data_IF_942556712974
#
_entry.id   IF_942556712974
#
_cell.length_a   1.000
_cell.length_b   1.000
_cell.length_c   1.000
_cell.angle_alpha   90.00
_cell.angle_beta   90.00
_cell.angle_gamma   90.00
#
_symmetry.space_group_name_H-M   'P 1'
#
loop_
_entity.id
_entity.type
_entity.pdbx_description
1 polymer ?
#
# COMPACT_ATOMS: atom_id res chain seq x y z
N UNK A 1 5.96 9.99 24.18
CA UNK A 1 6.25 10.98 22.84
C UNK A 1 6.70 9.23 22.09
N UNK A 2 6.20 9.55 21.19
CA UNK A 2 6.25 8.46 19.94
C UNK A 2 7.39 8.68 19.30
N UNK A 3 8.39 7.13 19.46
CA UNK A 3 9.47 6.93 19.27
C UNK A 3 9.91 7.49 17.70
N UNK A 4 8.61 7.48 16.40
CA UNK A 4 8.79 8.03 14.96
C UNK A 4 9.42 9.18 15.32
N UNK A 5 9.31 10.51 16.24
CA UNK A 5 9.51 11.83 16.14
C UNK A 5 11.03 11.99 16.13
N UNK A 6 11.67 11.04 17.15
CA UNK A 6 13.24 11.30 17.32
C UNK A 6 13.91 10.38 16.40
N UNK A 7 13.24 9.62 15.52
CA UNK A 7 13.67 8.38 14.82
C UNK A 7 13.19 8.10 13.25
N UNK A 8 13.10 8.95 12.06
CA UNK A 8 12.18 9.06 11.05
C UNK A 8 12.46 7.26 10.35
N UNK A 9 13.47 6.80 10.40
CA UNK A 9 14.18 5.65 10.35
C UNK A 9 13.29 4.30 10.92
N UNK A 10 12.60 5.01 12.35
CA UNK A 10 12.38 3.64 12.35
C UNK A 10 11.11 3.58 12.53
N UNK A 11 10.34 4.72 12.13
CA UNK A 11 8.75 4.84 11.64
C UNK A 11 8.23 4.25 10.17
N UNK A 12 9.14 4.30 9.58
CA UNK A 12 9.18 3.93 8.04
C UNK A 12 9.59 2.36 8.55
N UNK A 13 10.30 1.97 9.15
CA UNK A 13 10.88 0.71 9.03
C UNK A 13 9.43 -0.59 9.75
N UNK A 14 8.76 0.55 11.10
CA UNK A 14 7.45 -0.23 11.38
C UNK A 14 6.52 -0.18 10.50
N UNK A 15 6.41 0.74 9.99
CA UNK A 15 5.39 1.53 8.74
C UNK A 15 5.27 -0.32 7.55
N UNK A 16 6.23 0.11 6.86
CA UNK A 16 6.92 -1.32 6.26
C UNK A 16 6.62 -2.88 6.76
N UNK A 17 7.14 -2.94 8.07
CA UNK A 17 6.42 -4.31 8.51
C UNK A 17 5.18 -4.45 8.64
N UNK A 18 4.16 -3.42 9.43
CA UNK A 18 2.40 -3.76 9.27
C UNK A 18 2.13 -3.95 8.06
N UNK A 19 3.07 -2.99 6.79
CA UNK A 19 2.43 -3.76 5.61
C UNK A 19 2.52 -4.87 5.17
N UNK A 20 3.81 -5.12 5.03
CA UNK A 20 3.83 -6.42 4.92
C UNK A 20 3.70 -7.56 5.55
N UNK A 21 2.76 -7.49 6.86
CA UNK A 21 1.89 -8.05 7.47
C UNK A 21 0.80 -8.39 6.87
N UNK A 22 0.07 -7.44 6.84
CA UNK A 22 -1.22 -6.74 5.75
C UNK A 22 -1.22 -7.52 4.75
N UNK A 23 -0.11 -7.51 3.84
CA UNK A 23 -0.20 -8.09 2.54
C UNK A 23 0.15 -9.63 2.44
N UNK A 24 0.64 -9.99 3.35
CA UNK A 24 1.01 -11.40 3.55
C UNK A 24 -0.61 -12.20 4.22
N UNK A 25 -1.39 -11.85 4.79
CA UNK A 25 -2.78 -11.27 5.37
C UNK A 25 -3.77 -11.64 3.65
N UNK A 26 -3.45 -10.82 3.53
CA UNK A 26 -4.51 -10.70 2.26
C UNK A 26 -4.03 -11.52 1.41
N UNK A 27 -2.49 -11.96 0.59
CA UNK A 27 -2.30 -13.32 -0.20
C UNK A 27 -2.80 -14.51 0.77
N UNK A 28 -2.74 -14.24 1.95
CA UNK A 28 -2.94 -15.85 2.38
C UNK A 28 -4.94 -15.88 2.06
N UNK A 29 -5.58 -15.05 2.15
CA UNK A 29 -6.86 -14.70 2.32
C UNK A 29 -7.20 -15.13 0.49
N UNK A 30 -6.41 -14.63 0.11
CA UNK A 30 -6.35 -14.97 -1.54
C UNK A 30 -6.82 -16.08 -2.11
N UNK A 31 -5.45 -16.64 -1.66
CA UNK A 31 -5.22 -17.99 -1.64
C UNK A 31 -6.14 -19.49 -1.42
N UNK A 32 -6.84 -18.86 0.45
CA UNK A 32 -7.96 -19.74 0.29
C UNK A 32 -9.14 -19.52 -0.48
N UNK A 33 -9.56 -18.16 -0.93
CA UNK A 33 -10.69 -18.45 -1.57
C UNK A 33 -10.58 -19.01 -3.23
N UNK A 34 -9.26 -18.57 -3.58
CA UNK A 34 -9.12 -19.14 -4.86
C UNK A 34 -8.67 -20.27 -5.04
N UNK A 35 -8.37 -20.88 -3.50
CA UNK A 35 -8.08 -22.10 -3.80
C UNK A 35 -6.41 -23.07 -4.57
N UNK A 36 -5.73 -21.50 -4.30
CA UNK A 36 -3.96 -22.01 -4.66
C UNK A 36 -3.19 -21.79 -3.58
N UNK A 37 -1.91 -22.43 -3.72
CA UNK A 37 -1.00 -21.97 -2.88
C UNK A 37 0.14 -21.46 -3.35
N UNK A 38 0.42 -20.80 -4.09
CA UNK A 38 1.75 -19.82 -4.15
C UNK A 38 1.67 -19.54 -2.76
N UNK A 39 3.46 -19.13 -2.59
CA UNK A 39 3.75 -18.52 -1.33
C UNK A 39 3.09 -17.29 -0.77
N UNK A 40 2.76 -17.00 0.34
CA UNK A 40 2.21 -15.89 0.59
C UNK A 40 3.09 -15.00 1.04
N UNK A 41 4.49 -15.68 1.40
CA UNK A 41 5.65 -14.92 1.63
C UNK A 41 6.20 -14.04 0.53
N UNK A 42 6.11 -14.54 -0.64
CA UNK A 42 6.67 -13.56 -1.75
C UNK A 42 5.86 -12.65 -2.37
N UNK A 43 4.61 -13.06 -2.14
CA UNK A 43 3.54 -11.95 -2.57
C UNK A 43 3.57 -10.82 -1.64
N UNK A 44 3.74 -11.26 -0.26
CA UNK A 44 3.91 -10.39 0.37
C UNK A 44 4.99 -9.38 0.17
N UNK A 45 6.20 -10.02 -0.08
CA UNK A 45 7.38 -9.08 -0.10
C UNK A 45 7.85 -8.35 -1.58
N UNK A 46 6.89 -9.10 -2.65
CA UNK A 46 6.49 -8.60 -3.95
C UNK A 46 5.56 -7.33 -3.55
N UNK A 47 4.88 -7.27 -3.07
CA UNK A 47 3.49 -6.34 -3.29
C UNK A 47 4.52 -4.97 -2.22
N UNK A 48 4.64 -5.13 -0.86
CA UNK A 48 5.96 -4.65 -0.47
C UNK A 48 6.89 -3.51 -1.34
N UNK A 49 7.34 -4.33 -2.12
CA UNK A 49 8.84 -3.90 -2.76
C UNK A 49 8.24 -2.70 -3.98
N UNK A 50 7.21 -3.51 -4.65
CA UNK A 50 6.51 -2.83 -5.51
C UNK A 50 6.07 -0.96 -5.20
N UNK A 51 5.21 -1.20 -3.60
CA UNK A 51 4.66 -0.44 -3.49
C UNK A 51 6.13 0.60 -2.69
N UNK A 52 7.02 0.67 -2.62
CA UNK A 52 8.28 1.38 -1.89
C UNK A 52 8.61 1.97 -3.60
N UNK A 53 8.75 1.36 -4.46
CA UNK A 53 9.37 1.46 -6.13
C UNK A 53 8.52 2.84 -5.89
N UNK A 54 7.00 2.32 -6.41
CA UNK A 54 5.90 3.21 -6.70
C UNK A 54 5.96 4.90 -5.79
N UNK A 55 5.97 4.27 -4.37
CA UNK A 55 5.88 5.60 -3.15
C UNK A 55 7.13 6.65 -3.84
N UNK A 56 8.02 6.09 -3.77
CA UNK A 56 9.35 6.80 -4.44
C UNK A 56 8.94 7.76 -5.68
N UNK A 57 8.68 6.69 -6.63
CA UNK A 57 8.13 7.49 -7.82
C UNK A 57 6.74 8.87 -7.81
N UNK A 58 6.39 8.78 -6.36
CA UNK A 58 5.07 9.37 -6.42
C UNK A 58 6.04 11.05 -5.67
N UNK A 59 6.45 10.14 -4.22
CA UNK A 59 7.24 11.22 -3.70
C UNK A 59 8.15 12.27 -4.60
N UNK A 60 9.08 11.76 -5.67
CA UNK A 60 9.68 12.48 -6.02
C UNK A 60 8.89 13.35 -7.51
N UNK A 61 7.99 12.78 -7.84
CA UNK A 61 6.54 13.43 -8.64
C UNK A 61 6.51 14.70 -7.79
N UNK A 62 5.91 14.79 -6.48
CA UNK A 62 5.49 15.79 -5.60
C UNK A 62 6.72 16.89 -5.04
N UNK A 63 7.55 16.55 -4.79
CA UNK A 63 8.69 17.55 -4.78
C UNK A 63 9.14 18.24 -6.08
N UNK A 64 8.34 18.21 -7.44
CA UNK A 64 8.98 18.43 -8.34
C UNK A 64 7.62 19.92 -8.94
N UNK A 65 6.55 19.70 -8.02
CA UNK A 65 4.82 20.32 -8.77
C UNK A 65 4.64 20.99 -7.19
N UNK A 66 4.45 20.18 -6.35
CA UNK A 66 3.36 20.63 -4.66
C UNK A 66 3.95 21.00 -3.41
N UNK A 67 3.44 22.47 -3.38
CA UNK A 67 3.75 22.64 -1.77
C UNK A 67 3.31 21.70 -0.81
N UNK A 68 3.76 21.49 0.41
CA UNK A 68 3.29 20.72 0.75
C UNK A 68 2.36 21.14 1.95
N UNK A 69 1.85 21.88 1.56
CA UNK A 69 0.94 22.67 2.91
C UNK A 69 -0.25 22.86 3.41
N UNK A 70 -0.91 21.75 2.19
CA UNK A 70 -2.42 22.34 1.90
C UNK A 70 -2.76 20.58 2.25
N UNK A 71 -4.59 20.92 3.33
CA UNK A 71 -4.65 19.80 2.95
C UNK A 71 -5.57 19.06 1.76
N UNK A 72 -5.73 19.63 0.50
CA UNK A 72 -5.59 19.34 -0.53
C UNK A 72 -4.41 18.64 -1.24
N UNK A 73 -3.57 18.38 -0.83
CA UNK A 73 -2.33 17.63 -0.95
C UNK A 73 -2.51 15.93 -0.67
N UNK A 74 -3.54 15.96 0.29
CA UNK A 74 -3.89 15.00 1.40
C UNK A 74 -4.91 14.06 0.62
N UNK A 75 -5.73 14.60 0.17
CA UNK A 75 -6.74 14.31 -0.54
C UNK A 75 -6.35 13.85 -2.08
N UNK A 76 -5.46 14.95 -2.99
CA UNK A 76 -5.15 14.27 -4.45
C UNK A 76 -3.88 13.64 -3.72
N UNK A 77 -2.93 13.24 -2.80
CA UNK A 77 -2.11 12.09 -2.41
C UNK A 77 -3.14 10.80 -2.63
N UNK A 78 -4.09 10.72 -1.83
CA UNK A 78 -5.06 9.57 -1.88
C UNK A 78 -5.53 9.19 -3.33
N UNK A 79 -5.91 10.23 -3.97
CA UNK A 79 -6.61 10.07 -5.43
C UNK A 79 -5.57 9.56 -6.48
N UNK A 80 -4.19 10.43 -6.40
CA UNK A 80 -3.47 9.61 -7.24
C UNK A 80 -2.74 8.73 -7.33
N UNK A 81 -2.87 8.10 -5.80
CA UNK A 81 -2.57 6.94 -5.42
C UNK A 81 -3.38 5.42 -5.86
N UNK A 82 -4.66 6.19 -6.41
CA UNK A 82 -5.53 5.08 -6.32
C UNK A 82 -5.45 4.29 -7.73
N UNK A 83 -5.26 5.01 -8.88
CA UNK A 83 -4.57 4.02 -10.10
C UNK A 83 -3.58 3.14 -9.94
N UNK A 84 -2.36 4.19 -9.03
CA UNK A 84 -1.07 3.06 -8.94
C UNK A 84 -1.17 1.70 -8.24
N UNK A 85 -1.97 1.59 -7.30
CA UNK A 85 -2.30 0.54 -6.38
C UNK A 85 -3.59 -0.51 -7.21
N UNK A 86 -4.46 0.16 -8.04
CA UNK A 86 -5.02 -0.78 -9.32
C UNK A 86 -4.08 -1.10 -9.79
N UNK A 87 -3.29 -0.77 -10.14
CA UNK A 87 -1.66 -0.95 -11.20
C UNK A 87 -0.94 -2.27 -10.68
N UNK A 88 -0.85 -1.69 -9.00
CA UNK A 88 0.43 -2.84 -8.40
C UNK A 88 -0.50 -4.32 -8.23
N UNK A 89 -2.01 -3.95 -7.99
CA UNK A 89 -2.91 -4.94 -7.62
C UNK A 89 -3.16 -5.87 -8.95
N UNK A 90 -3.09 -5.44 -9.62
CA UNK A 90 -3.25 -6.11 -11.44
C UNK A 90 -2.33 -6.64 -11.26
N UNK A 91 -0.60 -5.93 -11.02
CA UNK A 91 0.72 -6.71 -11.18
C UNK A 91 0.84 -8.03 -10.52
N UNK A 92 0.66 -8.29 -9.25
CA UNK A 92 0.56 -8.79 -8.32
C UNK A 92 -0.24 -10.35 -8.74
N UNK A 93 -1.67 -9.79 -9.21
CA UNK A 93 -2.60 -10.62 -9.61
C UNK A 93 -1.77 -11.12 -11.16
N UNK A 94 -1.16 -10.89 -12.13
CA UNK A 94 -1.31 -11.50 -12.94
C UNK A 94 0.28 -11.99 -12.84
N UNK A 95 1.02 -11.68 -11.96
CA UNK A 95 2.11 -12.83 -11.48
C UNK A 95 2.14 -13.99 -11.02
N UNK A 96 1.15 -13.42 -10.27
CA UNK A 96 1.22 -14.98 -8.93
C UNK A 96 -0.16 -15.70 -9.53
N UNK A 97 -1.21 -15.45 -10.03
CA UNK A 97 -2.37 -15.82 -9.88
C UNK A 97 -3.34 -15.70 -11.16
N UNK A 98 -2.47 -17.00 -12.36
CA UNK A 98 -2.62 -16.83 -13.77
C UNK A 98 -4.10 -17.11 -14.01
N UNK A 99 -5.07 -17.30 -13.03
CA UNK A 99 -6.06 -18.36 -13.57
C UNK A 99 -7.16 -17.40 -14.16
N UNK A 100 -7.79 -17.66 -15.24
CA UNK A 100 -8.57 -17.00 -16.03
C UNK A 100 -10.52 -16.81 -15.26
N UNK A 101 -10.46 -15.80 -14.39
CA UNK A 101 -11.70 -15.79 -13.69
C UNK A 101 -12.29 -14.51 -14.62
N UNK A 102 -13.70 -14.36 -14.65
CA UNK A 102 -14.81 -13.65 -15.20
C UNK A 102 -14.26 -12.43 -14.34
N UNK A 103 -14.32 -11.79 -15.52
CA UNK A 103 -14.07 -10.00 -15.20
C UNK A 103 -14.54 -9.42 -14.36
N UNK A 104 -15.84 -9.64 -13.72
CA UNK A 104 -15.90 -9.39 -12.47
C UNK A 104 -15.25 -9.16 -10.91
N UNK A 105 -15.62 -10.99 -11.11
CA UNK A 105 -14.66 -11.19 -9.80
C UNK A 105 -13.13 -10.98 -9.53
N UNK A 106 -12.31 -10.59 -10.94
CA UNK A 106 -11.48 -9.79 -11.11
C UNK A 106 -11.51 -7.99 -10.51
N UNK A 107 -12.19 -7.58 -10.96
CA UNK A 107 -12.43 -5.86 -10.07
C UNK A 107 -13.01 -6.28 -9.20
N UNK A 108 -13.66 -7.17 -8.22
CA UNK A 108 -14.01 -7.27 -6.83
C UNK A 108 -12.68 -7.35 -6.28
N UNK A 109 -11.58 -8.35 -6.45
CA UNK A 109 -10.58 -8.64 -5.71
C UNK A 109 -9.42 -7.21 -5.91
N UNK A 110 -9.57 -6.61 -7.03
CA UNK A 110 -8.59 -5.71 -7.32
C UNK A 110 -9.11 -4.29 -6.43
N UNK A 111 -10.39 -4.24 -6.35
CA UNK A 111 -11.12 -2.86 -5.03
C UNK A 111 -11.10 -3.28 -3.80
N UNK A 112 -11.42 -4.58 -3.48
CA UNK A 112 -11.15 -5.46 -2.56
C UNK A 112 -9.19 -4.86 -1.83
N UNK A 113 -8.53 -5.54 -2.70
CA UNK A 113 -7.05 -5.14 -2.47
C UNK A 113 -6.64 -3.74 -2.34
N UNK A 114 -6.97 -2.59 -3.12
CA UNK A 114 -6.89 -0.92 -3.04
C UNK A 114 -7.14 -0.33 -2.07
N UNK A 115 -8.86 -1.23 -1.48
CA UNK A 115 -9.41 -0.88 0.11
C UNK A 115 -8.23 -1.44 1.21
N UNK A 116 -7.92 -2.64 1.20
CA UNK A 116 -6.95 -3.38 2.01
C UNK A 116 -5.93 -1.88 2.12
N UNK A 117 -5.31 -1.91 1.12
CA UNK A 117 -4.27 -0.83 1.26
C UNK A 117 -4.40 0.67 1.88
N UNK A 118 -5.59 0.84 1.37
CA UNK A 118 -6.07 2.05 2.49
C UNK A 118 -5.88 1.75 4.07
N UNK A 119 -6.74 0.96 4.30
CA UNK A 119 -7.17 0.63 5.82
C UNK A 119 -5.48 0.22 6.45
N UNK A 120 -5.05 -0.87 5.56
CA UNK A 120 -3.05 -0.50 6.27
C UNK A 120 -2.58 0.72 6.32
N UNK A 121 -2.87 1.49 5.71
CA UNK A 121 -2.10 3.57 5.55
C UNK A 121 -2.79 4.06 6.44
N UNK A 122 -4.17 3.93 6.83
CA UNK A 122 -4.44 4.35 7.89
C UNK A 122 -3.57 4.59 9.38
N UNK A 123 -2.88 3.66 9.69
CA UNK A 123 -1.94 3.96 10.97
C UNK A 123 -1.43 4.93 10.93
N UNK A 124 -0.69 5.42 9.49
CA UNK A 124 -0.20 6.54 9.38
C UNK A 124 -0.44 7.96 8.87
N UNK A 125 -1.86 7.85 8.39
CA UNK A 125 -2.36 8.94 8.67
C UNK A 125 -3.03 9.39 10.13
N UNK A 126 -2.89 8.24 10.75
CA UNK A 126 -3.65 8.56 12.57
C UNK A 126 -2.07 8.87 13.11
N UNK A 127 -1.22 8.45 12.65
CA UNK A 127 -0.03 8.95 13.14
C UNK A 127 0.57 10.44 12.84
N UNK A 128 0.36 10.70 11.78
CA UNK A 128 -0.08 12.36 11.37
C UNK A 128 -1.23 12.91 12.38
N UNK A 129 -2.03 13.07 12.08
CA UNK A 129 -3.28 13.62 13.17
C UNK A 129 -2.73 13.83 14.71
N UNK A 130 -2.11 12.76 14.98
CA UNK A 130 -1.29 12.38 17.09
C UNK A 130 -0.53 13.14 16.72
N UNK A 131 0.57 13.50 16.29
CA UNK A 131 1.87 14.02 15.53
C UNK A 131 1.87 15.47 14.88
N UNK A 132 1.56 15.90 13.96
CA UNK A 132 1.23 16.89 13.61
C UNK A 132 2.34 16.66 12.25
N UNK A 133 2.89 15.65 12.22
CA UNK A 133 3.89 15.42 11.27
C UNK A 133 4.23 14.03 10.23
N UNK A 134 4.23 14.26 9.32
CA UNK A 134 3.51 13.15 8.11
C UNK A 134 4.70 12.23 8.39
N UNK A 135 3.75 11.17 9.34
CA UNK A 135 4.25 9.76 9.03
C UNK A 135 4.73 8.94 7.99
N UNK A 136 5.31 9.69 7.21
CA UNK A 136 5.63 9.44 5.51
C UNK A 136 7.45 9.55 5.80
N UNK A 137 7.85 8.44 5.35
CA UNK A 137 9.33 9.01 4.93
C UNK A 137 9.50 9.56 3.83
#
# INVERSE_FOLDING_TARGET
MPASIDNPMLGYAAFAGVKWVGYTLAAALINKCWGVKPSIYKIGTARLLIGMVFGVGVWGFTILGASADDTLFIFSYFLLLMPVRLLEWHLLFRWFYQQPYAQATKWFWLLGGCAWSYVLDFPAALGWFATAGFWVC
#
